data_IF_184313323878
#
_entry.id   IF_184313323878
#
_cell.length_a   1.000
_cell.length_b   1.000
_cell.length_c   1.000
_cell.angle_alpha   90.00
_cell.angle_beta   90.00
_cell.angle_gamma   90.00
#
_symmetry.space_group_name_H-M   'P 1'
#
loop_
_entity.id
_entity.type
_entity.pdbx_description
1 polymer ?
#
# COMPACT_ATOMS: atom_id res chain seq x y z
N UNK A 1 -2.85 -17.63 20.91
CA UNK A 1 -3.85 -17.04 19.39
C UNK A 1 -3.44 -15.81 19.78
N UNK A 2 -3.27 -14.87 18.57
CA UNK A 2 -2.85 -13.59 18.61
C UNK A 2 -4.35 -12.81 18.80
N UNK A 3 -4.83 -12.27 19.43
CA UNK A 3 -6.32 -10.99 19.49
C UNK A 3 -6.07 -10.61 18.05
N UNK A 4 -7.49 -10.88 17.45
CA UNK A 4 -7.76 -10.04 16.52
C UNK A 4 -8.47 -9.24 16.89
N UNK A 5 -7.61 -8.08 16.96
CA UNK A 5 -8.10 -6.74 17.21
C UNK A 5 -8.91 -6.41 16.04
N UNK A 6 -9.94 -6.04 15.25
CA UNK A 6 -10.66 -5.55 14.32
C UNK A 6 -10.26 -4.16 14.69
N UNK A 7 -9.45 -3.92 13.16
CA UNK A 7 -8.84 -2.50 13.73
C UNK A 7 -10.14 -1.46 13.14
N UNK A 8 -9.77 -0.27 13.84
CA UNK A 8 -10.78 0.98 13.99
C UNK A 8 -11.47 1.42 12.18
N UNK A 9 -12.49 1.22 12.04
CA UNK A 9 -12.90 1.43 10.86
C UNK A 9 -12.97 3.47 10.95
N UNK A 10 -11.98 3.75 10.24
CA UNK A 10 -11.52 5.10 10.37
C UNK A 10 -12.04 5.64 8.24
N UNK A 11 -12.37 6.73 8.26
CA UNK A 11 -13.09 7.31 7.39
C UNK A 11 -11.96 8.54 6.64
N UNK A 12 -11.25 8.02 5.94
CA UNK A 12 -10.33 9.20 5.61
C UNK A 12 -10.83 10.75 5.04
N UNK A 13 -10.18 11.91 5.12
CA UNK A 13 -10.50 12.94 4.81
C UNK A 13 -10.84 13.31 3.29
N UNK A 14 -9.83 12.54 2.65
CA UNK A 14 -9.52 12.70 1.06
C UNK A 14 -9.34 11.77 0.33
N UNK A 15 -9.08 11.78 -0.88
CA UNK A 15 -9.10 11.01 -1.94
C UNK A 15 -7.61 9.67 -1.79
N UNK A 16 -6.80 10.47 -1.03
CA UNK A 16 -5.74 10.19 -1.07
C UNK A 16 -5.20 9.02 0.34
N UNK A 17 -6.00 9.69 1.04
CA UNK A 17 -6.53 8.07 2.59
C UNK A 17 -7.40 7.26 2.13
N UNK A 18 -8.29 7.54 1.03
CA UNK A 18 -9.12 6.44 0.74
C UNK A 18 -8.14 5.21 -0.10
N UNK A 19 -7.56 5.95 -0.93
CA UNK A 19 -6.76 5.02 -1.99
C UNK A 19 -5.52 4.17 -0.97
N UNK A 20 -4.96 4.87 -0.03
CA UNK A 20 -4.24 4.67 1.06
C UNK A 20 -5.08 3.14 1.91
N UNK A 21 -6.29 3.19 2.31
CA UNK A 21 -6.61 2.22 3.12
C UNK A 21 -7.62 1.29 1.87
N UNK A 22 -7.53 1.45 0.83
CA UNK A 22 -8.03 0.28 -0.20
C UNK A 22 -6.73 -0.58 -0.51
N UNK A 23 -5.99 0.05 -0.72
CA UNK A 23 -4.10 -0.86 -1.20
C UNK A 23 -3.44 -1.43 0.44
N UNK A 24 -3.98 -0.79 1.44
CA UNK A 24 -3.74 -1.57 3.06
C UNK A 24 -4.77 -2.77 2.37
N UNK A 25 -5.87 -2.77 2.35
CA UNK A 25 -6.67 -4.07 2.63
C UNK A 25 -6.25 -4.75 0.90
N UNK A 26 -5.61 -4.70 -0.06
CA UNK A 26 -5.25 -5.73 -1.36
C UNK A 26 -3.79 -5.97 -1.08
N UNK A 27 -2.99 -5.34 -0.33
CA UNK A 27 -1.81 -6.02 0.33
C UNK A 27 -1.65 -7.05 1.75
N UNK A 28 -2.55 -6.68 2.44
CA UNK A 28 -2.89 -7.87 3.30
C UNK A 28 -3.81 -9.16 2.96
N UNK A 29 -3.99 -9.05 2.05
CA UNK A 29 -4.25 -10.64 1.81
C UNK A 29 -2.89 -11.15 1.38
N UNK A 30 -3.43 -12.46 2.22
CA UNK A 30 -2.14 -13.33 2.28
C UNK A 30 -0.69 -13.41 3.13
N UNK A 31 -0.60 -11.92 3.68
CA UNK A 31 0.43 -11.45 4.33
C UNK A 31 0.50 -11.48 5.82
N UNK A 32 1.32 -11.40 7.06
CA UNK A 32 0.95 -11.26 8.51
C UNK A 32 0.57 -9.40 8.17
N UNK A 33 -0.23 -9.57 8.85
CA UNK A 33 -0.57 -8.10 9.73
C UNK A 33 0.44 -6.70 9.93
N UNK A 34 1.44 -7.72 10.74
CA UNK A 34 3.02 -7.11 11.15
C UNK A 34 3.74 -6.56 10.21
N UNK A 35 3.80 -7.54 9.22
CA UNK A 35 4.82 -7.16 8.15
C UNK A 35 4.17 -6.17 7.30
N UNK A 36 3.11 -5.95 7.24
CA UNK A 36 2.60 -4.81 6.35
C UNK A 36 2.87 -3.46 7.02
N UNK A 37 2.50 -3.68 8.64
CA UNK A 37 2.51 -2.68 9.33
C UNK A 37 3.94 -1.80 9.53
N UNK A 38 5.09 -3.00 9.22
CA UNK A 38 6.33 -2.35 9.38
C UNK A 38 6.80 -1.74 8.06
N UNK A 39 6.24 -2.31 6.78
CA UNK A 39 6.73 -1.67 5.53
C UNK A 39 5.80 -0.54 5.10
N UNK A 40 4.69 -0.29 5.74
CA UNK A 40 3.74 0.71 5.52
C UNK A 40 4.37 2.20 4.82
N UNK A 41 5.39 3.14 5.78
CA UNK A 41 6.07 3.81 6.28
C UNK A 41 6.69 3.98 4.64
N UNK A 42 7.43 2.50 3.79
CA UNK A 42 7.94 2.50 2.52
C UNK A 42 7.01 2.45 1.26
N UNK A 43 5.62 2.34 1.67
CA UNK A 43 4.77 2.30 1.00
C UNK A 43 3.87 3.80 0.65
N UNK A 44 4.33 4.36 1.96
CA UNK A 44 3.60 5.92 1.64
C UNK A 44 4.71 6.67 0.39
N UNK A 45 5.94 6.48 0.96
CA UNK A 45 6.97 6.84 -0.06
C UNK A 45 6.90 6.95 -1.77
N UNK A 46 7.14 5.18 -1.84
CA UNK A 46 6.53 4.52 -2.82
C UNK A 46 5.57 5.06 -3.84
N UNK A 47 4.62 5.42 -3.60
CA UNK A 47 3.27 5.68 -3.72
C UNK A 47 3.20 6.97 -3.57
N UNK A 48 4.11 7.63 -3.42
CA UNK A 48 3.71 8.89 -3.50
C UNK A 48 2.61 9.61 -2.58
N UNK A 49 2.92 9.67 -1.37
CA UNK A 49 1.75 9.52 -0.30
C UNK A 49 0.28 9.60 -0.85
N UNK A 50 0.53 8.19 -2.26
CA UNK A 50 -1.10 8.04 -2.41
C UNK A 50 -1.71 9.33 -3.30
N UNK A 51 -1.56 10.23 -3.49
CA UNK A 51 -2.02 11.12 -4.14
C UNK A 51 -2.26 10.70 -5.52
N UNK A 52 -3.68 10.83 -5.80
CA UNK A 52 -4.50 9.86 -7.13
C UNK A 52 -3.62 10.47 -7.97
N UNK A 53 -3.43 11.47 -8.61
CA UNK A 53 -3.00 12.15 -9.50
C UNK A 53 -1.39 11.47 -9.82
N UNK A 54 -0.79 11.67 -9.00
CA UNK A 54 0.60 10.89 -9.11
C UNK A 54 0.90 9.88 -9.42
N UNK A 55 -0.23 9.08 -8.99
CA UNK A 55 -0.43 7.11 -9.06
C UNK A 55 -0.40 7.37 -10.14
N UNK A 56 -1.45 7.97 -10.53
CA UNK A 56 -2.13 7.46 -12.01
C UNK A 56 -1.52 7.96 -13.05
N UNK A 57 -0.71 9.27 -12.54
CA UNK A 57 0.93 9.39 -13.63
C UNK A 57 2.00 8.10 -13.92
N UNK A 58 1.97 7.36 -12.68
CA UNK A 58 3.20 6.24 -13.06
C UNK A 58 3.30 5.72 -14.52
N UNK A 59 4.46 5.32 -14.26
CA UNK A 59 4.78 4.84 -15.84
C UNK A 59 5.10 3.32 -15.48
N UNK A 60 5.93 2.60 -17.03
CA UNK A 60 6.17 1.34 -16.61
C UNK A 60 7.63 1.10 -15.63
N UNK A 61 8.58 2.38 -16.18
CA UNK A 61 9.67 2.89 -15.09
C UNK A 61 9.25 2.53 -13.57
N UNK A 62 7.97 3.54 -13.46
CA UNK A 62 7.94 2.87 -12.39
C UNK A 62 7.28 2.23 -11.50
N UNK A 63 6.76 1.41 -12.18
CA UNK A 63 6.45 0.20 -12.00
C UNK A 63 7.92 -1.05 -11.62
N UNK A 64 8.61 -0.74 -13.02
CA UNK A 64 9.69 -1.33 -12.25
C UNK A 64 10.64 -1.30 -11.39
N UNK A 65 10.94 -0.20 -11.06
CA UNK A 65 10.95 0.58 -9.79
C UNK A 65 10.21 0.34 -8.22
N UNK A 66 9.08 0.40 -8.41
CA UNK A 66 8.28 -0.43 -7.07
C UNK A 66 8.58 -2.20 -6.92
N UNK A 67 8.47 -2.92 -8.04
CA UNK A 67 9.09 -4.13 -8.22
C UNK A 67 10.24 -4.44 -7.55
N UNK A 68 11.44 -3.81 -7.64
CA UNK A 68 12.71 -3.27 -7.12
C UNK A 68 12.76 -2.98 -5.72
N UNK A 69 11.89 -2.21 -5.25
CA UNK A 69 11.81 -2.10 -3.91
C UNK A 69 11.85 -3.32 -2.72
N UNK A 70 12.70 -3.13 -1.68
CA UNK A 70 12.84 -4.22 -0.68
C UNK A 70 12.40 -3.53 0.36
N UNK A 71 11.66 -2.35 0.62
CA UNK A 71 11.01 -1.70 1.13
C UNK A 71 9.46 -1.97 1.28
N UNK A 72 9.31 -2.32 0.68
CA UNK A 72 7.23 -3.01 -0.12
C UNK A 72 7.62 -4.37 -0.09
N UNK A 73 6.17 -4.39 -0.57
CA UNK A 73 6.13 -6.35 -0.76
C UNK A 73 5.79 -6.30 -2.37
N UNK A 74 7.11 -6.74 -2.67
CA UNK A 74 7.08 -6.86 -4.19
C UNK A 74 6.86 -8.00 -5.14
N UNK A 75 5.13 -7.35 -5.28
CA UNK A 75 4.22 -8.14 -5.55
C UNK A 75 3.88 -7.73 -6.81
N UNK A 76 4.10 -7.90 -8.30
CA UNK A 76 3.92 -6.75 -9.82
C UNK A 76 2.65 -6.91 -9.98
N UNK A 77 1.89 -8.15 -9.15
CA UNK A 77 0.33 -8.26 -9.79
C UNK A 77 -0.35 -7.32 -9.21
N UNK A 78 -0.67 -7.49 -7.69
CA UNK A 78 -1.06 -6.28 -6.48
C UNK A 78 -0.29 -4.38 -6.69
N UNK A 79 1.12 -4.54 -7.02
CA UNK A 79 1.13 -3.69 -7.80
C UNK A 79 0.59 -2.62 -8.66
N UNK A 80 0.38 -3.22 -9.65
CA UNK A 80 -0.22 -2.91 -11.06
C UNK A 80 -2.10 -2.72 -10.75
N UNK A 81 -2.35 -3.48 -9.74
CA UNK A 81 -3.48 -3.61 -9.74
C UNK A 81 -4.47 -1.89 -9.11
#
# INVERSE_FOLDING_TARGET
MAEYEVPPRVIPDNDAGYLEKITQAVFQSGFSWQVIRNKWPNFQTAFAHFDVNAVAAFTDEDLERLVEDKGIVRNGRKIKA
#
